data_IF_284804144407
#
_entry.id   IF_284804144407
#
_cell.length_a   1.000
_cell.length_b   1.000
_cell.length_c   1.000
_cell.angle_alpha   90.00
_cell.angle_beta   90.00
_cell.angle_gamma   90.00
#
_symmetry.space_group_name_H-M   'P 1'
#
loop_
_entity.id
_entity.type
_entity.pdbx_description
1 polymer ?
#
# COMPACT_ATOMS: atom_id res chain seq x y z
N UNK A 1 3.18 -1.90 -7.10
CA UNK A 1 2.57 -0.64 -5.71
C UNK A 1 2.35 -1.65 -4.38
N UNK A 2 2.55 -1.29 -3.14
CA UNK A 2 2.24 -1.79 -1.79
C UNK A 2 1.35 -1.18 -1.12
N UNK A 3 0.53 -1.97 -0.19
CA UNK A 3 -0.28 -1.53 0.66
C UNK A 3 0.27 -1.05 2.06
N UNK A 4 -0.47 -0.73 3.03
CA UNK A 4 0.40 -0.42 3.92
C UNK A 4 1.22 -1.14 4.77
N UNK A 5 0.01 -2.34 5.27
CA UNK A 5 0.77 -3.67 5.64
C UNK A 5 1.35 -4.19 5.04
N UNK A 6 1.82 -4.30 4.07
CA UNK A 6 3.31 -4.63 3.52
C UNK A 6 4.64 -3.88 3.42
N UNK A 7 3.76 -2.50 3.75
CA UNK A 7 5.13 -1.91 3.71
C UNK A 7 5.87 -1.90 5.46
N UNK A 8 5.10 -2.20 6.19
CA UNK A 8 5.09 -2.51 7.73
C UNK A 8 6.12 -3.81 7.74
N UNK A 9 5.67 -4.71 7.06
CA UNK A 9 6.20 -6.05 7.49
C UNK A 9 7.61 -5.84 6.78
N UNK A 10 7.57 -5.22 5.21
CA UNK A 10 9.03 -5.05 4.96
C UNK A 10 10.31 -4.18 6.05
N UNK A 11 9.28 -2.96 6.83
CA UNK A 11 10.42 -1.90 7.69
C UNK A 11 10.91 -3.10 9.10
N UNK A 12 9.35 -3.80 9.70
CA UNK A 12 10.02 -4.25 10.87
C UNK A 12 9.59 -5.94 10.69
N UNK A 13 9.33 -6.54 10.04
CA UNK A 13 9.05 -8.29 10.21
C UNK A 13 8.55 -8.83 8.73
N UNK A 14 10.29 -8.98 7.90
CA UNK A 14 9.87 -9.66 6.81
C UNK A 14 9.72 -11.06 6.54
N UNK A 15 9.70 -11.64 7.42
CA UNK A 15 9.01 -13.06 7.72
C UNK A 15 7.61 -13.18 7.61
N UNK A 16 7.20 -11.75 7.82
CA UNK A 16 5.61 -11.91 6.86
C UNK A 16 5.31 -12.06 5.64
N UNK A 17 6.54 -11.76 5.00
CA UNK A 17 6.39 -11.74 3.50
C UNK A 17 6.39 -12.98 2.71
N UNK A 18 5.44 -13.50 1.94
CA UNK A 18 5.69 -14.77 1.42
C UNK A 18 7.03 -14.54 0.32
N UNK A 19 7.81 -15.68 -0.12
CA UNK A 19 8.57 -16.14 -0.98
C UNK A 19 8.50 -15.33 -2.18
N UNK A 20 7.46 -14.95 -2.73
CA UNK A 20 7.36 -14.75 -3.82
C UNK A 20 7.29 -12.97 -4.19
N UNK A 21 6.81 -12.65 -3.09
CA UNK A 21 6.91 -11.02 -2.55
C UNK A 21 8.02 -10.67 -2.60
N UNK A 22 9.04 -11.60 -1.50
CA UNK A 22 10.15 -11.32 -1.29
C UNK A 22 10.98 -10.97 -2.98
N UNK A 23 10.69 -11.68 -3.37
CA UNK A 23 11.29 -12.08 -4.61
C UNK A 23 10.92 -10.65 -5.39
N UNK A 24 9.72 -10.22 -5.86
CA UNK A 24 9.65 -9.00 -6.51
C UNK A 24 10.30 -7.64 -5.61
N UNK A 25 10.22 -7.77 -4.81
CA UNK A 25 10.50 -6.35 -3.49
C UNK A 25 12.32 -6.37 -4.28
N UNK A 26 12.70 -8.00 -4.40
CA UNK A 26 14.51 -7.89 -4.44
C UNK A 26 14.73 -7.84 -5.89
N UNK A 27 13.90 -8.16 -6.89
CA UNK A 27 14.40 -7.76 -8.23
C UNK A 27 14.63 -6.52 -8.71
N UNK A 28 16.02 -6.16 -8.97
CA UNK A 28 16.20 -4.95 -9.60
C UNK A 28 15.69 -4.00 -10.74
N UNK A 29 15.08 -4.72 -11.49
CA UNK A 29 14.23 -4.98 -12.61
C UNK A 29 13.17 -4.61 -11.88
N UNK A 30 12.20 -4.49 -10.86
CA UNK A 30 11.19 -3.64 -10.11
C UNK A 30 11.33 -2.59 -9.30
N UNK A 31 10.54 -1.48 -10.19
CA UNK A 31 10.40 -0.14 -9.21
C UNK A 31 9.34 -0.38 -8.28
N UNK A 32 9.30 0.23 -6.97
CA UNK A 32 8.53 -0.19 -6.13
C UNK A 32 7.84 1.11 -5.86
N UNK A 33 6.76 1.09 -5.79
CA UNK A 33 5.90 2.54 -4.89
C UNK A 33 4.62 2.27 -3.95
N UNK A 34 4.50 3.20 -3.84
CA UNK A 34 3.11 3.52 -2.67
C UNK A 34 2.14 4.59 -3.06
N UNK A 35 1.26 4.85 -2.97
CA UNK A 35 0.70 5.83 -2.86
C UNK A 35 0.53 6.32 -2.20
N UNK A 36 0.81 7.83 -2.12
CA UNK A 36 1.16 8.55 -1.22
C UNK A 36 -0.03 9.01 0.48
N UNK A 37 -0.78 8.32 -0.23
CA UNK A 37 -1.99 7.75 0.85
C UNK A 37 -1.74 7.09 1.95
N UNK A 38 -0.82 5.77 1.58
CA UNK A 38 -0.19 4.91 2.48
C UNK A 38 1.09 5.49 3.44
N UNK A 39 1.42 6.52 2.69
CA UNK A 39 2.37 7.54 3.44
C UNK A 39 1.68 8.66 4.43
N UNK A 40 0.55 8.77 4.15
CA UNK A 40 -0.38 9.51 5.04
C UNK A 40 -0.96 8.46 6.50
N UNK A 41 -1.29 7.26 5.94
CA UNK A 41 -1.23 6.33 6.74
C UNK A 41 -0.26 6.08 8.03
N UNK A 42 0.78 5.84 7.39
CA UNK A 42 2.08 5.60 8.01
C UNK A 42 1.98 6.68 8.40
N UNK A 43 1.96 7.96 8.79
CA UNK A 43 2.51 8.65 9.20
C UNK A 43 1.13 9.06 10.96
N UNK A 44 0.12 8.59 9.97
CA UNK A 44 -1.21 8.75 11.13
C UNK A 44 -0.75 8.02 12.07
N UNK A 45 -0.44 7.20 11.95
CA UNK A 45 -0.36 5.56 12.75
C UNK A 45 0.96 5.97 13.34
N UNK A 46 1.94 6.32 13.19
CA UNK A 46 3.30 6.69 13.75
C UNK A 46 2.92 7.92 14.70
N UNK A 47 2.46 8.70 14.79
CA UNK A 47 1.62 9.61 15.33
C UNK A 47 0.73 9.61 16.40
N UNK A 48 -0.06 8.56 16.22
CA UNK A 48 -0.82 7.94 17.12
C UNK A 48 -0.68 6.61 18.18
N UNK A 49 1.02 6.52 17.75
CA UNK A 49 1.41 5.29 18.47
C UNK A 49 1.24 4.02 18.41
N UNK A 50 0.30 3.37 16.79
CA UNK A 50 -0.18 2.70 16.84
C UNK A 50 0.80 1.74 16.17
N UNK A 51 2.57 1.88 15.74
CA UNK A 51 3.39 0.58 15.94
C UNK A 51 4.23 1.39 16.44
N UNK A 52 5.14 0.93 16.90
CA UNK A 52 6.70 1.80 17.96
C UNK A 52 7.85 0.82 16.43
N UNK A 53 8.65 1.96 16.53
CA UNK A 53 9.88 1.61 15.34
C UNK A 53 11.01 2.61 15.95
N UNK A 54 11.74 2.21 15.99
CA UNK A 54 13.56 3.29 16.46
C UNK A 54 13.93 3.75 15.53
N UNK A 55 13.48 3.85 14.58
CA UNK A 55 13.86 4.68 13.32
C UNK A 55 13.33 5.83 12.86
N UNK A 56 11.91 6.12 13.42
CA UNK A 56 11.79 6.88 13.42
C UNK A 56 11.16 8.01 14.65
N UNK A 57 11.46 9.31 14.74
CA UNK A 57 11.42 10.16 15.38
C UNK A 57 10.14 11.00 15.44
N UNK A 58 10.11 11.47 13.87
CA UNK A 58 9.26 12.26 13.52
C UNK A 58 8.23 11.26 12.50
N UNK A 59 7.21 12.56 12.08
CA UNK A 59 6.17 12.11 10.86
C UNK A 59 6.61 11.83 9.60
N UNK A 60 8.01 13.08 9.61
CA UNK A 60 8.94 13.38 8.32
C UNK A 60 9.59 12.21 8.04
N UNK A 61 10.44 11.95 9.21
CA UNK A 61 11.31 10.35 9.04
C UNK A 61 10.73 9.30 8.36
N UNK A 62 9.06 9.07 8.35
CA UNK A 62 8.64 8.11 7.76
C UNK A 62 8.72 8.28 6.44
N UNK A 63 8.70 9.74 5.67
CA UNK A 63 8.52 9.38 4.53
C UNK A 63 9.71 8.91 3.71
N UNK A 64 10.55 10.05 4.78
CA UNK A 64 12.11 10.19 4.06
C UNK A 64 12.82 8.54 3.91
N UNK A 65 12.43 7.82 5.06
CA UNK A 65 12.62 6.14 5.25
C UNK A 65 12.40 5.34 4.00
N UNK A 66 11.25 5.55 3.78
CA UNK A 66 9.95 5.62 2.86
C UNK A 66 10.99 5.48 1.61
N UNK A 67 11.44 6.92 1.10
CA UNK A 67 12.45 6.99 -0.27
C UNK A 67 13.45 7.09 -0.08
N UNK A 68 14.16 7.27 0.80
CA UNK A 68 15.76 6.93 1.08
C UNK A 68 16.57 5.74 1.51
N UNK A 69 15.93 5.23 2.65
CA UNK A 69 16.05 3.70 3.21
C UNK A 69 15.62 2.61 2.31
N UNK A 70 14.37 2.77 1.89
CA UNK A 70 13.60 1.55 1.38
C UNK A 70 13.68 1.64 -0.05
N UNK A 71 13.88 2.70 -0.94
CA UNK A 71 14.24 3.02 -1.90
C UNK A 71 12.49 2.80 -2.64
N UNK A 72 11.84 3.26 -2.30
CA UNK A 72 10.06 2.93 -2.11
C UNK A 72 9.62 4.47 -2.93
N UNK A 73 9.64 4.73 -4.20
CA UNK A 73 8.70 6.08 -4.91
C UNK A 73 7.50 6.32 -4.24
N UNK A 74 6.99 7.43 -3.71
CA UNK A 74 5.85 7.38 -3.21
C UNK A 74 5.10 8.70 -4.28
N UNK A 75 3.97 8.11 -4.86
CA UNK A 75 3.42 8.57 -5.80
C UNK A 75 1.92 9.73 -5.82
N UNK A 76 1.99 10.22 -6.50
CA UNK A 76 0.79 11.66 -5.84
C UNK A 76 -0.30 11.04 -6.42
N UNK A 77 -1.42 11.78 -5.84
CA UNK A 77 -2.75 11.11 -5.94
C UNK A 77 -3.54 12.15 -6.74
N UNK A 78 -3.82 12.68 -7.57
CA UNK A 78 -4.47 13.35 -9.05
C UNK A 78 -6.25 13.18 -9.14
N UNK A 79 -6.45 13.93 -10.11
CA UNK A 79 -7.87 14.21 -9.90
C UNK A 79 -8.11 12.50 -10.27
N UNK A 80 -7.85 12.17 -11.25
CA UNK A 80 -7.94 10.51 -11.87
C UNK A 80 -8.21 9.90 -10.89
N UNK A 81 -7.17 9.63 -10.47
CA UNK A 81 -7.49 8.28 -9.06
C UNK A 81 -8.85 8.91 -8.08
N UNK A 82 -9.30 10.23 -8.24
CA UNK A 82 -10.73 10.95 -7.29
C UNK A 82 -11.95 10.00 -8.19
N UNK A 83 -11.58 9.90 -9.64
CA UNK A 83 -12.41 10.15 -10.52
C UNK A 83 -13.00 8.50 -10.63
N UNK A 84 -11.51 7.60 -10.40
CA UNK A 84 -11.67 6.18 -10.16
C UNK A 84 -12.56 6.06 -8.81
N UNK A 85 -12.38 6.56 -7.76
CA UNK A 85 -12.18 6.07 -6.85
C UNK A 85 -14.30 6.68 -6.25
N UNK A 86 -14.42 7.83 -7.04
CA UNK A 86 -16.09 8.24 -7.32
C UNK A 86 -16.98 7.13 -7.99
N UNK A 87 -16.54 6.06 -8.60
CA UNK A 87 -17.32 4.81 -9.34
C UNK A 87 -16.88 3.71 -8.95
N UNK A 88 -16.13 3.90 -7.56
CA UNK A 88 -16.03 2.24 -7.34
C UNK A 88 -16.86 1.48 -6.47
N UNK A 89 -17.20 0.18 -6.91
CA UNK A 89 -18.29 -0.34 -6.03
C UNK A 89 -17.88 -1.14 -5.28
N UNK A 90 -18.14 -0.63 -3.84
CA UNK A 90 -17.76 -1.59 -3.07
C UNK A 90 -17.94 -2.77 -2.13
N UNK A 91 -17.41 -3.04 -1.77
CA UNK A 91 -17.10 -4.56 -1.33
C UNK A 91 -18.32 -4.63 -0.13
N UNK A 92 -19.04 -4.78 -0.26
CA UNK A 92 -20.53 -5.04 0.72
C UNK A 92 -20.61 -6.37 1.58
N UNK A 93 -20.23 -7.06 1.02
CA UNK A 93 -20.24 -8.95 1.04
C UNK A 93 -19.73 -8.97 2.93
N UNK A 94 -18.14 -8.28 2.28
CA UNK A 94 -17.59 -8.16 3.26
C UNK A 94 -17.69 -7.18 4.36
N UNK A 95 -18.17 -6.30 4.02
CA UNK A 95 -18.17 -4.92 5.08
C UNK A 95 -16.87 -4.24 4.82
N UNK A 96 -16.36 -3.99 3.44
CA UNK A 96 -15.31 -3.29 3.59
C UNK A 96 -15.42 -1.79 2.99
N UNK A 97 -15.49 -0.69 4.25
CA UNK A 97 -15.61 0.18 4.53
C UNK A 97 -14.45 1.68 4.83
N UNK A 98 -13.05 1.11 4.70
CA UNK A 98 -12.07 1.72 4.71
C UNK A 98 -11.90 3.03 3.79
N UNK A 99 -12.05 3.88 3.41
CA UNK A 99 -11.64 5.11 2.77
C UNK A 99 -10.42 5.10 2.08
N UNK A 100 -9.50 4.39 3.33
CA UNK A 100 -8.33 4.72 2.75
C UNK A 100 -7.44 3.26 1.80
N UNK A 101 -7.91 2.52 1.84
CA UNK A 101 -8.19 1.17 1.14
C UNK A 101 -8.53 1.70 -0.14
N UNK A 102 -9.92 1.72 -0.06
CA UNK A 102 -10.86 1.92 -1.57
C UNK A 102 -9.67 3.29 -2.55
N UNK A 103 -9.13 4.26 -1.59
CA UNK A 103 -8.23 5.03 -2.27
C UNK A 103 -7.11 4.61 -3.05
N UNK A 104 -6.44 3.80 -2.27
CA UNK A 104 -5.21 2.71 -2.28
C UNK A 104 -5.51 2.42 -4.09
N UNK A 105 -6.66 1.40 -3.32
CA UNK A 105 -7.20 0.80 -4.60
C UNK A 105 -7.20 1.57 -6.13
N UNK A 106 -8.05 2.03 -5.72
CA UNK A 106 -8.12 3.05 -7.01
C UNK A 106 -6.88 3.80 -7.78
N UNK A 107 -5.90 4.31 -7.04
CA UNK A 107 -4.51 4.92 -7.21
C UNK A 107 -3.95 3.71 -8.51
N UNK A 108 -3.86 1.99 -7.63
CA UNK A 108 -3.59 1.29 -8.27
C UNK A 108 -4.38 0.92 -9.64
N UNK A 109 -5.57 0.93 -9.54
CA UNK A 109 -6.76 0.56 -10.83
C UNK A 109 -6.01 1.91 -11.86
N UNK A 110 -6.26 3.14 -11.39
CA UNK A 110 -6.03 4.41 -12.74
C UNK A 110 -4.36 4.39 -13.40
N UNK A 111 -3.54 3.68 -12.37
CA UNK A 111 -2.21 3.96 -12.42
C UNK A 111 -1.80 2.41 -13.56
N UNK A 112 -2.29 1.57 -13.58
CA UNK A 112 -2.41 0.57 -14.41
C UNK A 112 -1.28 -0.42 -13.20
N UNK A 113 -0.67 -0.37 -12.36
CA UNK A 113 0.19 -1.49 -11.43
C UNK A 113 -0.42 -2.17 -10.48
N UNK A 114 0.22 -3.50 -9.71
CA UNK A 114 -0.32 -4.23 -9.75
C UNK A 114 0.15 -3.71 -8.59
N UNK A 115 -1.22 -4.06 -7.30
CA UNK A 115 -0.93 -3.59 -5.89
C UNK A 115 -0.59 -5.49 -4.93
N UNK A 116 0.05 -5.46 -4.26
CA UNK A 116 0.44 -6.23 -3.07
C UNK A 116 -0.11 -5.82 -1.91
N UNK A 117 -0.93 -6.70 -1.36
CA UNK A 117 -1.53 -7.17 0.16
C UNK A 117 -1.65 -7.81 0.57
N UNK A 118 -1.80 -7.94 1.56
CA UNK A 118 -2.66 -9.47 2.47
C UNK A 118 -4.04 -9.01 2.89
N UNK A 119 -4.73 -8.32 2.38
CA UNK A 119 -5.98 -7.73 3.07
C UNK A 119 -6.75 -9.18 2.07
N UNK A 120 -7.66 -9.98 2.69
CA UNK A 120 -8.55 -10.63 1.69
C UNK A 120 -9.61 -9.80 1.16
N UNK A 121 -10.18 -8.57 1.81
CA UNK A 121 -11.13 -7.75 1.37
C UNK A 121 -10.81 -7.42 -0.39
N UNK A 122 -9.67 -7.48 -0.92
CA UNK A 122 -8.96 -6.74 -1.77
C UNK A 122 -9.68 -7.16 -3.00
N UNK A 123 -9.50 -8.75 -3.20
CA UNK A 123 -9.97 -9.27 -4.64
C UNK A 123 -11.25 -9.09 -5.14
N UNK A 124 -11.89 -8.48 -4.00
CA UNK A 124 -13.43 -8.33 -4.91
C UNK A 124 -13.43 -7.28 -5.92
N UNK A 125 -11.88 -6.18 -5.83
CA UNK A 125 -11.63 -4.99 -6.82
C UNK A 125 -11.27 -5.74 -7.52
N UNK A 126 -10.82 -6.93 -8.36
CA UNK A 126 -10.13 -7.66 -9.52
C UNK A 126 -11.15 -7.31 -10.51
N UNK A 127 -12.48 -7.05 -10.52
CA UNK A 127 -13.54 -7.44 -11.48
C UNK A 127 -13.31 -5.78 -12.29
N UNK A 128 -13.19 -4.99 -11.47
CA UNK A 128 -12.88 -3.46 -11.67
C UNK A 128 -11.76 -2.99 -11.73
N UNK A 129 -10.81 -3.73 -12.50
CA UNK A 129 -9.22 -3.80 -13.08
C UNK A 129 -8.33 -3.70 -12.24
N UNK A 130 -8.52 -3.95 -11.14
CA UNK A 130 -7.12 -4.52 -9.96
C UNK A 130 -6.58 -5.26 -10.28
N UNK A 131 -5.15 -5.23 -10.58
CA UNK A 131 -4.19 -6.17 -10.45
C UNK A 131 -3.84 -6.41 -9.44
N UNK A 132 -4.01 -7.84 -8.65
CA UNK A 132 -3.49 -7.93 -7.22
C UNK A 132 -2.75 -9.03 -7.52
N UNK A 133 -1.29 -8.94 -6.06
CA UNK A 133 -0.28 -10.17 -5.94
C UNK A 133 -0.90 -9.89 -4.32
N UNK A 134 -1.55 -11.10 -3.88
CA UNK A 134 -1.63 -11.74 -2.55
C UNK A 134 -0.62 -11.94 -1.79
N UNK A 135 -0.45 -11.62 -0.58
CA UNK A 135 0.82 -11.95 0.34
C UNK A 135 -0.28 -12.90 1.48
N UNK A 136 0.22 -13.44 1.42
CA UNK A 136 -0.53 -14.86 2.06
C UNK A 136 -0.47 -15.16 3.47
N UNK A 137 1.12 -14.76 3.99
CA UNK A 137 1.31 -15.02 5.15
C UNK A 137 1.00 -14.01 6.18
#
# INVERSE_FOLDING_TARGET
MLDTCIVLYLANDKDLLDKNVVEILQDPENVICVSVEVGRELVVGFNNHKFETKKWKTGNDVLRCLEDELDIHILPIDKNVINTYSNLELNKAQDHRDPSDHIIISHAITAGIPLITSDRKFPFYTKQGLELIMNSK
#
